data_IF_429093195561
#
_entry.id   IF_429093195561
#
_cell.length_a   1.000
_cell.length_b   1.000
_cell.length_c   1.000
_cell.angle_alpha   90.00
_cell.angle_beta   90.00
_cell.angle_gamma   90.00
#
_symmetry.space_group_name_H-M   'P 1'
#
loop_
_entity.id
_entity.type
_entity.pdbx_description
1 polymer ?
#
# COMPACT_ATOMS: atom_id res chain seq x y z
N UNK A 1 28.66 18.50 -15.91
CA UNK A 1 29.40 18.12 -14.20
C UNK A 1 27.15 18.63 -13.76
N UNK A 2 26.96 17.31 -13.21
CA UNK A 2 25.39 17.73 -12.67
C UNK A 2 25.67 18.43 -11.59
N UNK A 3 25.10 19.36 -11.20
CA UNK A 3 24.76 20.07 -9.59
C UNK A 3 24.58 19.07 -8.56
N UNK A 4 25.44 18.89 -7.28
CA UNK A 4 25.31 18.46 -6.27
C UNK A 4 24.00 18.94 -5.66
N UNK A 5 23.31 18.16 -5.01
CA UNK A 5 22.36 18.29 -4.27
C UNK A 5 22.65 18.91 -3.06
N UNK A 6 22.22 19.87 -2.66
CA UNK A 6 22.67 20.25 -1.55
C UNK A 6 21.67 19.77 -0.58
N UNK A 7 21.99 18.93 0.29
CA UNK A 7 21.28 18.21 1.43
C UNK A 7 19.99 18.16 1.00
N UNK A 8 19.69 16.79 0.98
CA UNK A 8 18.28 16.09 0.57
C UNK A 8 17.61 15.98 1.82
N UNK A 9 16.68 17.45 2.37
CA UNK A 9 16.29 17.15 3.73
C UNK A 9 15.08 15.71 3.40
N UNK A 10 15.35 15.01 4.56
CA UNK A 10 14.42 14.04 4.32
C UNK A 10 13.22 14.27 4.78
N UNK A 11 11.63 13.11 4.31
CA UNK A 11 10.51 13.71 4.56
C UNK A 11 10.22 13.40 6.01
N UNK A 12 10.83 13.30 6.65
CA UNK A 12 10.98 13.55 8.50
C UNK A 12 11.01 14.56 8.55
N UNK A 13 12.13 15.31 8.08
CA UNK A 13 12.18 16.79 8.23
C UNK A 13 11.62 17.59 8.04
N UNK A 14 10.75 17.54 6.98
CA UNK A 14 10.19 18.23 6.42
C UNK A 14 8.74 18.31 7.26
N UNK A 15 8.08 17.17 7.76
CA UNK A 15 7.13 17.02 8.31
C UNK A 15 7.69 17.38 10.12
N UNK A 16 8.61 17.42 10.65
CA UNK A 16 9.11 17.83 11.95
C UNK A 16 8.97 19.43 11.77
N UNK A 17 9.44 20.43 10.50
CA UNK A 17 9.50 21.57 10.38
C UNK A 17 8.29 22.31 10.25
N UNK A 18 7.34 21.13 9.50
CA UNK A 18 6.06 21.44 9.97
C UNK A 18 4.75 21.43 11.53
N UNK A 19 5.71 20.90 12.32
CA UNK A 19 5.18 20.29 13.52
C UNK A 19 4.49 18.89 13.51
N UNK A 20 5.02 17.90 12.48
CA UNK A 20 4.05 16.86 11.84
C UNK A 20 5.21 15.54 12.72
N UNK A 21 4.79 14.66 13.56
CA UNK A 21 5.36 13.29 13.53
C UNK A 21 4.96 12.15 11.83
N UNK A 22 5.88 12.00 11.32
CA UNK A 22 6.06 10.97 10.57
C UNK A 22 6.06 9.78 11.15
N UNK A 23 5.27 9.03 10.66
CA UNK A 23 5.72 7.43 10.91
C UNK A 23 5.49 6.41 9.79
N UNK A 24 6.24 6.16 9.18
CA UNK A 24 6.06 5.22 7.93
C UNK A 24 5.48 4.11 8.67
N UNK A 25 4.64 3.08 7.90
CA UNK A 25 3.86 1.83 8.17
C UNK A 25 4.14 1.00 7.03
N UNK A 26 5.58 0.40 6.99
CA UNK A 26 5.43 -0.45 5.61
C UNK A 26 4.74 -1.85 5.90
N UNK A 27 3.32 -1.59 4.92
CA UNK A 27 2.72 -3.08 5.03
C UNK A 27 3.20 -4.50 5.09
N UNK A 28 4.62 -4.48 4.22
CA UNK A 28 4.95 -5.28 3.92
C UNK A 28 6.07 -5.71 5.46
N UNK A 29 6.39 -4.83 6.23
CA UNK A 29 7.31 -5.14 7.00
C UNK A 29 6.69 -4.76 8.84
N UNK A 30 7.01 -5.93 9.10
CA UNK A 30 6.24 -6.11 10.53
C UNK A 30 4.99 -7.34 10.53
N UNK A 31 4.56 -7.72 9.56
CA UNK A 31 3.95 -9.10 9.74
C UNK A 31 5.13 -9.98 10.20
N UNK A 32 4.57 -11.00 11.08
CA UNK A 32 5.96 -11.91 11.70
C UNK A 32 5.78 -13.07 10.85
N UNK A 33 6.35 -14.11 10.66
CA UNK A 33 5.95 -15.40 10.08
C UNK A 33 4.77 -16.11 11.07
N UNK A 34 4.82 -16.17 12.28
CA UNK A 34 4.22 -16.48 13.39
C UNK A 34 2.58 -15.39 13.26
N UNK A 35 2.42 -14.48 12.48
CA UNK A 35 1.22 -14.10 12.71
C UNK A 35 0.33 -14.82 10.75
N UNK A 36 1.51 -14.33 10.01
CA UNK A 36 1.19 -15.22 8.71
C UNK A 36 0.75 -16.48 9.09
N UNK A 37 1.21 -17.28 9.32
CA UNK A 37 1.48 -18.80 9.91
C UNK A 37 -0.18 -19.07 10.32
N UNK A 38 -0.65 -17.94 11.78
CA UNK A 38 -1.71 -17.93 12.11
C UNK A 38 -2.97 -16.94 11.49
N UNK A 39 -2.87 -16.68 10.26
CA UNK A 39 -3.93 -16.64 9.52
C UNK A 39 -3.98 -14.56 9.70
N UNK A 40 -3.16 -13.88 9.93
CA UNK A 40 -3.17 -12.35 10.47
C UNK A 40 -2.81 -11.03 9.75
N UNK A 41 -2.22 -11.72 8.71
CA UNK A 41 -1.72 -10.62 7.63
C UNK A 41 -2.86 -9.81 7.24
N UNK A 42 -4.36 -9.99 6.68
CA UNK A 42 -5.02 -9.27 6.80
C UNK A 42 -5.50 -8.17 7.35
N UNK A 43 -5.64 -8.79 8.73
CA UNK A 43 -6.36 -8.20 9.62
C UNK A 43 -5.48 -7.06 10.39
N UNK A 44 -4.12 -7.65 10.24
CA UNK A 44 -2.83 -6.30 10.61
C UNK A 44 -3.01 -5.35 9.77
N UNK A 45 -2.88 -5.74 8.36
CA UNK A 45 -2.91 -4.84 7.34
C UNK A 45 -4.03 -3.57 7.12
N UNK A 46 -5.25 -4.33 7.51
CA UNK A 46 -6.47 -3.28 7.78
C UNK A 46 -6.31 -2.17 8.80
N UNK A 47 -6.16 -3.06 9.90
CA UNK A 47 -5.83 -2.10 11.15
C UNK A 47 -5.32 -1.16 11.40
N UNK A 48 -3.72 -1.23 10.60
CA UNK A 48 -2.55 0.05 10.29
C UNK A 48 -3.33 1.05 9.19
N UNK A 49 -4.38 0.54 7.92
CA UNK A 49 -4.81 1.51 7.19
C UNK A 49 -5.95 2.71 7.99
N UNK A 50 -6.39 1.93 9.33
CA UNK A 50 -7.28 2.45 10.35
C UNK A 50 -6.48 3.40 10.90
N UNK A 51 -5.16 3.04 11.35
CA UNK A 51 -5.12 4.05 12.09
C UNK A 51 -3.77 5.16 11.61
N UNK A 52 -3.78 5.02 10.35
CA UNK A 52 -2.90 6.28 9.44
C UNK A 52 -3.88 7.01 9.05
N UNK A 53 -3.40 8.58 8.89
CA UNK A 53 -4.23 9.41 8.35
C UNK A 53 -4.27 9.50 6.94
N UNK A 54 -3.37 9.05 6.12
CA UNK A 54 -3.12 8.95 4.79
C UNK A 54 -2.26 7.55 4.53
N UNK A 55 -3.10 6.96 2.90
CA UNK A 55 -2.79 5.59 2.60
C UNK A 55 -1.88 6.10 1.56
N UNK A 56 -1.00 5.54 0.83
CA UNK A 56 -0.47 5.21 -0.50
C UNK A 56 -0.09 4.08 -0.94
N UNK A 57 -0.49 3.89 -2.25
CA UNK A 57 -0.19 2.57 -2.83
C UNK A 57 0.21 3.05 -4.10
N UNK A 58 1.39 1.66 -4.20
CA UNK A 58 1.89 1.95 -5.65
C UNK A 58 1.50 0.02 -6.24
N UNK A 59 0.95 0.42 -7.18
CA UNK A 59 0.35 -0.68 -8.09
C UNK A 59 1.85 -0.80 -9.11
N UNK A 60 2.52 -2.15 -8.60
CA UNK A 60 3.21 -2.71 -9.59
C UNK A 60 2.79 -3.73 -10.39
N UNK A 61 3.63 -4.77 -11.25
CA UNK A 61 3.06 -5.17 -12.72
C UNK A 61 2.85 -6.88 -12.10
N UNK A 62 1.89 -6.80 -10.58
CA UNK A 62 1.90 -7.92 -10.05
C UNK A 62 0.04 -7.70 -9.91
N UNK A 63 -0.94 -8.49 -9.89
CA UNK A 63 -1.72 -8.88 -8.94
C UNK A 63 -1.68 -8.57 -7.53
N UNK A 64 -1.27 -9.67 -7.07
CA UNK A 64 -0.97 -10.76 -5.34
C UNK A 64 -1.60 -11.53 -5.30
N UNK A 65 -1.53 -11.99 -3.82
CA UNK A 65 -2.06 -13.16 -3.28
C UNK A 65 -3.42 -13.36 -3.92
N UNK A 66 -3.64 -14.53 -4.55
CA UNK A 66 -5.15 -14.40 -5.18
C UNK A 66 -5.74 -15.96 -4.94
N UNK A 67 -7.05 -16.13 -4.80
CA UNK A 67 -7.49 -17.62 -5.54
C UNK A 67 -7.91 -17.50 -7.02
N UNK A 68 -7.40 -18.31 -7.88
CA UNK A 68 -7.28 -18.90 -8.99
C UNK A 68 -8.94 -19.50 -9.22
N UNK A 69 -9.51 -19.20 -10.61
CA UNK A 69 -10.62 -20.30 -10.78
C UNK A 69 -10.72 -21.79 -10.55
N UNK A 70 -11.22 -21.99 -9.84
CA UNK A 70 -11.53 -23.43 -9.47
C UNK A 70 -10.46 -24.07 -8.10
N UNK A 71 -9.77 -23.13 -7.97
CA UNK A 71 -8.81 -23.38 -6.30
C UNK A 71 -9.24 -22.40 -5.36
N UNK A 72 -9.74 -23.13 -4.35
CA UNK A 72 -9.30 -22.52 -3.32
C UNK A 72 -8.40 -22.11 -2.21
N UNK A 73 -7.50 -21.43 -1.81
CA UNK A 73 -6.66 -21.07 -0.68
C UNK A 73 -7.00 -21.11 0.38
N UNK A 74 -7.21 -22.33 1.02
CA UNK A 74 -7.69 -22.21 2.81
C UNK A 74 -6.72 -20.96 3.38
N UNK A 75 -5.51 -20.57 3.11
CA UNK A 75 -4.76 -19.73 3.94
C UNK A 75 -5.35 -18.41 3.67
N UNK A 76 -5.57 -18.29 2.78
CA UNK A 76 -6.52 -17.01 2.23
C UNK A 76 -7.36 -16.95 2.25
N UNK A 77 -8.64 -17.93 3.11
CA UNK A 77 -9.80 -17.79 2.93
C UNK A 77 -9.46 -17.25 4.89
N UNK A 78 -8.66 -18.20 5.88
CA UNK A 78 -8.80 -18.08 7.05
C UNK A 78 -8.04 -16.79 7.48
N UNK A 79 -7.41 -15.87 6.19
CA UNK A 79 -6.98 -14.48 6.54
C UNK A 79 -8.22 -13.73 6.49
N UNK A 80 -8.79 -13.93 5.80
CA UNK A 80 -10.20 -12.89 5.80
C UNK A 80 -11.01 -13.31 6.95
N UNK A 81 -11.48 -14.71 7.13
CA UNK A 81 -12.80 -14.98 8.21
C UNK A 81 -11.56 -14.57 9.83
N UNK A 82 -10.15 -13.91 9.53
CA UNK A 82 -9.77 -13.87 11.09
C UNK A 82 -10.49 -12.08 11.12
N UNK A 83 -10.63 -11.85 9.65
CA UNK A 83 -10.67 -10.02 9.70
C UNK A 83 -11.80 -9.71 9.90
N UNK A 84 -12.77 -10.84 9.15
CA UNK A 84 -14.56 -10.45 9.45
C UNK A 84 -14.79 -9.63 10.77
N UNK A 85 -14.39 -10.02 11.31
CA UNK A 85 -15.42 -9.69 13.01
C UNK A 85 -15.14 -8.14 13.07
N UNK A 86 -14.14 -7.28 12.89
CA UNK A 86 -13.74 -5.69 12.09
C UNK A 86 -14.45 -5.15 11.30
N UNK A 87 -14.07 -6.51 9.79
CA UNK A 87 -14.51 -5.66 8.42
C UNK A 87 -15.28 -7.02 7.54
N UNK A 88 -16.52 -6.99 8.01
CA UNK A 88 -17.80 -7.70 7.53
C UNK A 88 -17.56 -7.84 6.18
N UNK A 89 -17.31 -6.37 5.51
CA UNK A 89 -17.14 -6.03 3.99
C UNK A 89 -16.38 -7.07 3.01
N UNK A 90 -15.21 -7.63 4.29
CA UNK A 90 -14.23 -8.51 3.40
C UNK A 90 -15.12 -9.89 2.36
N UNK A 91 -16.15 -10.38 3.33
CA UNK A 91 -17.02 -11.28 2.79
C UNK A 91 -17.29 -11.54 1.27
N UNK A 92 -17.54 -10.31 1.13
CA UNK A 92 -17.82 -9.59 -0.86
C UNK A 92 -16.24 -9.66 -1.80
N UNK A 93 -15.19 -10.18 -0.78
CA UNK A 93 -13.91 -9.86 -2.10
C UNK A 93 -13.18 -10.81 -1.31
N UNK A 94 -13.53 -12.32 -1.12
CA UNK A 94 -12.99 -13.23 -0.79
C UNK A 94 -12.17 -14.37 -1.88
N UNK A 95 -12.36 -13.21 -3.38
CA UNK A 95 -11.40 -13.82 -4.17
C UNK A 95 -10.62 -12.74 -4.74
N UNK A 96 -10.40 -11.57 -4.05
CA UNK A 96 -9.79 -10.31 -4.38
C UNK A 96 -8.01 -10.92 -3.90
N UNK A 97 -6.63 -10.61 -4.60
CA UNK A 97 -5.91 -9.96 -3.95
C UNK A 97 -5.51 -9.60 -2.65
N UNK A 98 -5.05 -10.30 -2.05
CA UNK A 98 -4.27 -9.98 -0.50
C UNK A 98 -2.79 -10.04 -0.78
N UNK A 99 -1.79 -9.50 0.32
CA UNK A 99 -0.83 -9.18 0.52
C UNK A 99 -0.12 -11.03 0.48
N UNK A 100 1.28 -11.40 -0.72
CA UNK A 100 1.51 -12.55 -0.33
C UNK A 100 2.81 -12.47 0.62
N UNK A 101 3.02 -13.11 1.85
CA UNK A 101 4.20 -13.69 2.27
C UNK A 101 5.10 -14.49 2.02
N UNK A 102 4.45 -15.48 0.63
CA UNK A 102 5.98 -16.44 0.10
C UNK A 102 6.79 -15.07 -0.27
N UNK A 103 7.03 -13.91 -0.90
CA UNK A 103 8.12 -13.90 -1.14
C UNK A 103 9.15 -12.92 0.23
N UNK A 104 9.29 -13.43 1.24
CA UNK A 104 9.97 -13.40 2.54
C UNK A 104 11.13 -14.67 2.60
N UNK A 105 10.61 -15.48 1.84
CA UNK A 105 11.32 -16.70 1.43
C UNK A 105 12.66 -17.22 0.43
N UNK A 106 11.66 -16.01 -0.56
CA UNK A 106 12.29 -15.76 -1.71
C UNK A 106 13.50 -14.90 -1.77
N UNK A 107 14.64 -15.45 -1.60
CA UNK A 107 16.14 -15.22 -1.59
C UNK A 107 15.98 -13.53 -2.43
N UNK A 108 16.82 -12.81 -1.37
CA UNK A 108 16.85 -11.60 -1.92
C UNK A 108 17.87 -11.03 -3.41
N UNK A 109 17.98 -11.66 -3.83
CA UNK A 109 18.59 -11.93 -5.42
C UNK A 109 17.41 -11.86 -6.23
N UNK A 110 15.77 -12.20 -5.88
CA UNK A 110 14.97 -12.21 -6.90
C UNK A 110 13.78 -11.66 -6.89
N UNK A 111 14.13 -10.53 -6.44
CA UNK A 111 12.83 -9.75 -6.31
C UNK A 111 12.52 -8.31 -7.64
N UNK A 112 13.10 -8.88 -8.73
CA UNK A 112 13.39 -8.81 -9.59
C UNK A 112 12.39 -8.76 -11.27
N UNK A 113 11.55 -9.91 -10.72
CA UNK A 113 10.06 -10.25 -12.07
C UNK A 113 8.97 -9.15 -11.24
N UNK A 114 9.37 -8.53 -11.66
CA UNK A 114 7.96 -7.43 -12.00
C UNK A 114 7.25 -7.62 -13.24
N UNK A 115 7.53 -8.95 -13.94
CA UNK A 115 6.34 -9.52 -14.78
C UNK A 115 4.99 -10.04 -14.25
N UNK A 116 4.06 -9.78 -14.63
CA UNK A 116 2.81 -10.38 -15.00
C UNK A 116 2.58 -11.87 -14.68
N UNK A 117 1.78 -12.21 -13.72
CA UNK A 117 2.22 -13.98 -13.68
C UNK A 117 1.82 -14.81 -14.42
N UNK A 118 1.01 -14.57 -14.85
CA UNK A 118 0.06 -15.00 -15.81
C UNK A 118 -1.44 -14.35 -16.10
N UNK A 119 -1.36 -14.39 -17.15
CA UNK A 119 -2.75 -14.12 -18.05
C UNK A 119 -4.39 -13.52 -17.43
N UNK A 120 -4.43 -13.99 -16.37
CA UNK A 120 -5.26 -14.14 -14.94
C UNK A 120 -5.34 -13.58 -14.27
N UNK A 121 -3.83 -13.48 -14.09
CA UNK A 121 -3.49 -11.86 -13.22
C UNK A 121 -3.69 -10.40 -13.78
N UNK A 122 -3.12 -11.36 -14.89
CA UNK A 122 -3.05 -9.61 -15.69
C UNK A 122 -4.85 -8.81 -15.79
N UNK A 123 -5.30 -10.00 -16.30
CA UNK A 123 -6.97 -9.63 -16.67
C UNK A 123 -7.32 -8.59 -15.06
N UNK A 124 -7.36 -9.62 -13.97
CA UNK A 124 -7.21 -9.32 -12.58
C UNK A 124 -6.98 -8.04 -12.34
N UNK A 125 -5.48 -7.05 -12.75
CA UNK A 125 -4.64 -6.19 -12.42
C UNK A 125 -5.06 -5.26 -13.41
N UNK A 126 -5.75 -5.56 -14.77
CA UNK A 126 -6.31 -4.20 -15.32
C UNK A 126 -7.70 -4.59 -15.17
N UNK A 127 -8.87 -4.99 -14.28
CA UNK A 127 -9.68 -4.68 -13.83
C UNK A 127 -9.78 -3.72 -12.63
N UNK A 128 -8.30 -4.33 -11.96
CA UNK A 128 -8.47 -3.66 -10.35
C UNK A 128 -8.02 -2.14 -10.77
N UNK A 129 -7.23 -1.85 -11.98
CA UNK A 129 -6.72 -0.38 -12.25
C UNK A 129 -8.13 0.00 -13.09
N UNK A 130 -8.70 -0.70 -13.61
CA UNK A 130 -10.38 0.58 -14.03
C UNK A 130 -11.28 0.80 -12.94
N UNK A 131 -11.01 -0.27 -11.68
CA UNK A 131 -12.07 0.45 -10.53
C UNK A 131 -11.22 1.75 -9.85
N UNK A 132 -9.88 1.30 -9.48
CA UNK A 132 -9.05 2.53 -8.97
C UNK A 132 -9.13 3.83 -9.62
N UNK A 133 -9.20 3.66 -11.42
CA UNK A 133 -9.78 5.11 -11.57
C UNK A 133 -10.97 5.68 -11.99
N UNK A 134 -12.02 4.85 -11.28
CA UNK A 134 -13.28 5.18 -10.96
C UNK A 134 -13.60 5.89 -9.10
N UNK A 135 -12.62 5.71 -8.33
CA UNK A 135 -12.13 6.07 -6.96
C UNK A 135 -11.26 7.93 -7.53
N UNK A 136 -10.65 8.46 -8.22
CA UNK A 136 -9.79 9.32 -8.74
C UNK A 136 -10.56 10.57 -7.83
N UNK A 137 -11.96 10.78 -7.80
CA UNK A 137 -12.04 11.85 -7.30
C UNK A 137 -12.06 12.12 -5.45
N UNK A 138 -12.01 10.75 -5.10
CA UNK A 138 -11.84 10.51 -3.56
C UNK A 138 -10.49 10.28 -3.33
N UNK A 139 -9.33 10.17 -4.31
CA UNK A 139 -7.89 10.20 -3.77
C UNK A 139 -7.52 11.75 -4.02
N UNK A 140 -6.49 11.63 -3.09
CA UNK A 140 -5.34 13.23 -3.19
C UNK A 140 -5.11 13.26 -4.72
N UNK A 141 -4.35 11.91 -5.35
CA UNK A 141 -3.61 12.10 -6.22
C UNK A 141 -3.87 10.92 -6.18
N UNK A 142 -4.13 10.30 -8.23
CA UNK A 142 -3.83 9.55 -8.69
C UNK A 142 -2.69 9.40 -9.99
N UNK A 143 -1.64 8.08 -10.43
CA UNK A 143 -0.94 8.09 -11.48
C UNK A 143 -0.91 6.82 -11.80
N UNK A 144 -0.92 6.32 -13.27
CA UNK A 144 -1.14 5.31 -13.56
C UNK A 144 0.28 4.59 -14.16
N UNK A 145 0.92 5.61 -14.40
CA UNK A 145 2.05 5.64 -15.13
C UNK A 145 3.32 6.17 -14.70
N UNK A 146 4.63 5.30 -13.99
CA UNK A 146 5.51 6.73 -13.70
C UNK A 146 6.86 5.56 -14.51
N UNK A 147 7.94 5.67 -15.56
CA UNK A 147 8.98 5.23 -15.99
C UNK A 147 10.01 4.52 -14.93
N UNK A 148 9.62 4.83 -13.63
CA UNK A 148 11.04 3.83 -12.78
C UNK A 148 10.29 4.21 -11.14
N UNK A 149 10.92 3.72 -10.23
CA UNK A 149 9.90 3.45 -9.16
C UNK A 149 10.80 4.75 -8.61
N UNK A 150 12.04 5.33 -8.73
CA UNK A 150 12.33 6.73 -7.86
C UNK A 150 11.25 7.62 -8.59
N UNK A 151 10.96 7.82 -9.71
CA UNK A 151 9.94 8.81 -10.12
C UNK A 151 8.31 8.46 -9.58
N UNK A 152 8.53 7.73 -9.39
CA UNK A 152 6.82 7.01 -8.51
C UNK A 152 6.94 7.72 -6.92
N UNK A 153 8.29 7.54 -6.63
CA UNK A 153 8.56 7.93 -5.04
C UNK A 153 8.63 9.32 -5.26
N UNK A 154 8.67 9.96 -6.61
CA UNK A 154 9.06 11.70 -6.66
C UNK A 154 7.56 11.80 -6.62
N UNK A 155 7.16 11.41 -7.30
CA UNK A 155 5.26 12.11 -7.10
C UNK A 155 4.61 11.83 -6.29
N UNK A 156 4.62 10.91 -5.56
CA UNK A 156 4.31 10.35 -4.20
C UNK A 156 4.53 11.76 -3.05
N UNK A 157 5.91 12.15 -3.36
CA UNK A 157 6.66 12.66 -2.05
C UNK A 157 5.61 14.24 -2.48
N UNK A 158 5.80 14.64 -3.67
CA UNK A 158 5.37 15.46 -4.31
C UNK A 158 3.61 16.42 -4.05
N UNK A 159 2.81 14.92 -3.92
CA UNK A 159 1.74 15.33 -4.06
C UNK A 159 1.04 15.14 -2.39
N UNK A 160 1.86 14.61 -1.50
CA UNK A 160 2.17 14.57 -0.30
C UNK A 160 2.06 15.67 0.58
N UNK A 161 3.16 16.71 0.22
CA UNK A 161 3.88 17.60 0.54
C UNK A 161 2.95 18.62 -0.14
N UNK A 162 2.75 18.52 -0.74
CA UNK A 162 1.94 19.74 -1.50
C UNK A 162 0.28 19.28 -0.48
N UNK A 163 -0.28 18.42 0.02
CA UNK A 163 -1.71 18.67 0.55
C UNK A 163 -1.32 18.95 2.04
N UNK A 164 -0.14 18.45 2.59
CA UNK A 164 -0.06 18.97 3.77
C UNK A 164 0.59 20.50 3.91
N UNK A 165 1.07 21.48 2.94
CA UNK A 165 1.45 22.52 2.99
C UNK A 165 0.17 23.30 2.92
N UNK A 166 -0.62 22.64 1.82
CA UNK A 166 -2.05 23.69 1.81
C UNK A 166 -3.43 23.26 2.04
N UNK A 167 -3.43 21.99 3.17
CA UNK A 167 -4.52 21.72 4.01
C UNK A 167 -4.01 22.02 5.83
N UNK A 168 -3.10 21.03 5.91
CA UNK A 168 -2.91 20.62 7.32
C UNK A 168 -1.84 21.76 7.56
N UNK A 169 -1.36 23.04 7.49
CA UNK A 169 -0.57 24.12 7.87
C UNK A 169 -1.35 25.59 7.75
N UNK A 170 -2.44 25.29 6.64
CA UNK A 170 -3.06 26.86 6.32
C UNK A 170 -4.52 26.58 7.00
N UNK A 171 -4.83 25.58 7.57
CA UNK A 171 -6.04 25.00 8.37
C UNK A 171 -6.26 24.52 9.39
N UNK A 172 -7.09 25.23 10.32
CA UNK A 172 -7.03 24.50 11.91
C UNK A 172 -7.45 22.61 11.89
N UNK A 173 -6.59 21.32 10.60
CA UNK A 173 -7.76 20.35 10.55
C UNK A 173 -7.50 19.38 11.92
N UNK A 174 -8.44 18.71 12.35
CA UNK A 174 -8.15 17.78 13.79
C UNK A 174 -7.45 16.66 13.24
N UNK A 175 -6.43 17.54 13.77
CA UNK A 175 -5.45 15.40 13.16
C UNK A 175 -5.71 14.17 14.35
N UNK A 176 -5.44 13.72 13.46
CA UNK A 176 -6.29 12.02 14.72
C UNK A 176 -4.97 12.32 16.08
N UNK A 177 -5.85 12.03 16.95
CA UNK A 177 -5.31 11.71 18.16
C UNK A 177 -4.84 10.48 18.37
N UNK A 178 -3.23 10.32 18.28
CA UNK A 178 -2.15 9.01 18.38
C UNK A 178 -2.48 8.30 19.96
N UNK A 179 -3.53 7.88 20.20
CA UNK A 179 -3.40 6.99 21.01
C UNK A 179 -1.85 6.54 21.53
#
# INVERSE_FOLDING_TARGET
>A
MPAQVKNPQTFRHKCAEMGLQFVAVDMRWGITTEASDNAQTVNICLREIDRSDMFVCFFGQRYGWHQSAGHTDGLLQQNIDSALGKYPWLDNYRDRSQYDDAMLSVRKEKAVSYTIENNEAQEKLDNLKKKVAQTKEQALALYFDYPNPLEGARLMFEEVMKYLENNVLTQNVEISKRE
#
